data_IF_856145022064
#
_entry.id   IF_856145022064
#
_cell.length_a   1.000
_cell.length_b   1.000
_cell.length_c   1.000
_cell.angle_alpha   90.00
_cell.angle_beta   90.00
_cell.angle_gamma   90.00
#
_symmetry.space_group_name_H-M   'P 1'
#
loop_
_entity.id
_entity.type
_entity.pdbx_description
1 polymer ?
#
# COMPACT_ATOMS: atom_id res chain seq x y z
N UNK A 1 4.16 3.19 -15.44
CA UNK A 1 4.39 3.12 -13.99
C UNK A 1 5.35 2.66 -13.72
N UNK A 2 5.76 3.03 -12.23
CA UNK A 2 6.82 2.90 -11.79
C UNK A 2 6.14 1.49 -10.34
N UNK A 3 5.96 0.49 -10.48
CA UNK A 3 5.86 -0.58 -9.42
C UNK A 3 7.14 -1.08 -8.34
N UNK A 4 6.67 -0.48 -7.27
CA UNK A 4 7.73 -1.45 -6.23
C UNK A 4 7.47 -2.57 -5.60
N UNK A 5 8.32 -3.39 -5.72
CA UNK A 5 8.10 -4.88 -5.19
C UNK A 5 8.24 -4.99 -3.21
N UNK A 6 8.09 -5.51 -2.65
CA UNK A 6 8.23 -5.90 -1.48
C UNK A 6 8.05 -7.40 -0.97
N UNK A 7 9.05 -8.39 -0.36
CA UNK A 7 9.03 -9.68 -0.60
C UNK A 7 8.37 -9.75 0.69
N UNK A 8 7.55 -10.53 1.37
CA UNK A 8 7.15 -10.88 2.68
C UNK A 8 7.19 -12.32 3.09
N UNK A 9 7.98 -13.17 4.15
CA UNK A 9 8.04 -14.16 4.37
C UNK A 9 6.62 -14.36 5.05
N UNK A 10 5.92 -15.54 5.10
CA UNK A 10 4.77 -15.67 5.82
C UNK A 10 4.73 -15.94 7.39
N UNK A 11 4.30 -15.65 7.84
CA UNK A 11 4.12 -16.15 9.67
C UNK A 11 3.20 -17.13 9.96
N UNK A 12 3.61 -17.56 11.29
CA UNK A 12 2.79 -18.74 11.27
C UNK A 12 1.94 -18.26 11.68
N UNK A 13 1.73 -16.93 12.49
CA UNK A 13 1.15 -16.17 13.65
C UNK A 13 0.04 -15.55 12.46
N UNK A 14 -0.01 -15.36 11.06
CA UNK A 14 -0.50 -14.60 10.27
C UNK A 14 -1.74 -15.56 9.65
N UNK A 15 -1.59 -17.45 10.42
CA UNK A 15 -2.42 -18.57 9.40
C UNK A 15 -3.92 -18.44 9.95
N UNK A 16 -5.04 -18.94 10.04
CA UNK A 16 -5.98 -19.50 10.40
C UNK A 16 -5.99 -20.70 10.75
N UNK A 17 -7.44 -21.18 11.15
CA UNK A 17 -8.01 -22.42 11.65
C UNK A 17 -8.08 -23.30 9.71
N UNK A 18 -8.41 -22.64 8.93
CA UNK A 18 -8.64 -22.99 7.32
C UNK A 18 -6.67 -23.53 6.83
N UNK A 19 -5.66 -22.92 7.70
CA UNK A 19 -4.28 -23.41 7.24
C UNK A 19 -3.70 -22.62 6.46
N UNK A 20 -4.59 -21.25 6.02
CA UNK A 20 -4.07 -20.39 5.19
C UNK A 20 -3.99 -19.03 5.85
N UNK A 21 -3.11 -17.95 5.35
CA UNK A 21 -3.39 -16.49 5.43
C UNK A 21 -4.64 -16.19 5.99
N UNK A 22 -4.66 -15.93 7.54
CA UNK A 22 -6.16 -14.82 7.57
C UNK A 22 -6.32 -13.50 6.65
N UNK A 23 -7.46 -13.52 6.40
CA UNK A 23 -7.63 -12.92 5.30
C UNK A 23 -7.38 -10.67 5.56
N UNK A 24 -7.50 -10.61 7.04
CA UNK A 24 -6.96 -9.55 7.14
C UNK A 24 -5.42 -9.49 7.42
N UNK A 25 -4.60 -10.02 7.31
CA UNK A 25 -3.49 -9.79 7.37
C UNK A 25 -2.67 -9.27 6.01
N UNK A 26 -3.38 -9.72 4.69
CA UNK A 26 -2.62 -9.08 3.65
C UNK A 26 -2.76 -7.47 4.17
N UNK A 27 -3.38 -6.89 4.94
CA UNK A 27 -3.83 -5.43 4.70
C UNK A 27 -2.46 -4.58 5.24
N UNK A 28 -2.04 -5.53 6.57
CA UNK A 28 -0.57 -4.86 6.58
C UNK A 28 0.59 -5.18 5.66
N UNK A 29 0.55 -6.32 4.64
CA UNK A 29 0.85 -6.06 3.66
C UNK A 29 1.12 -5.27 2.22
N UNK A 30 -0.41 -4.98 2.16
CA UNK A 30 -0.33 -3.84 1.35
C UNK A 30 0.36 -2.38 2.03
N UNK A 31 0.35 -2.46 3.16
CA UNK A 31 0.92 -1.22 3.88
C UNK A 31 2.61 -1.62 3.93
N UNK A 32 2.86 -2.25 4.38
CA UNK A 32 4.17 -2.95 3.80
C UNK A 32 4.76 -2.40 2.19
N UNK A 33 3.83 -2.89 1.30
CA UNK A 33 4.17 -2.75 -0.01
C UNK A 33 4.34 -0.94 -0.18
N UNK A 34 3.34 0.09 -0.07
CA UNK A 34 2.90 0.90 0.26
C UNK A 34 3.90 1.49 0.60
N UNK A 35 4.26 1.52 2.04
CA UNK A 35 5.52 2.28 2.52
C UNK A 35 6.78 2.10 1.97
N UNK A 36 7.31 0.72 1.34
CA UNK A 36 8.69 0.54 0.40
C UNK A 36 8.06 1.38 -0.89
N UNK A 37 7.53 1.47 -1.62
CA UNK A 37 7.19 2.77 -2.64
C UNK A 37 7.41 3.74 -2.38
N UNK A 38 7.27 4.33 -1.14
CA UNK A 38 6.67 5.71 -0.68
C UNK A 38 8.29 6.06 -0.43
N UNK A 39 9.71 5.02 0.29
CA UNK A 39 10.99 4.80 0.75
C UNK A 39 11.68 4.90 -0.91
N UNK A 40 11.17 4.35 -1.89
CA UNK A 40 12.00 4.01 -2.57
C UNK A 40 11.89 5.29 -3.80
N UNK A 41 10.94 6.14 -3.43
CA UNK A 41 11.28 7.38 -4.14
C UNK A 41 11.97 7.80 -3.73
N UNK A 42 12.20 8.28 -2.37
CA UNK A 42 13.47 9.00 -1.45
C UNK A 42 12.51 9.38 -0.76
N UNK A 43 10.94 9.72 -0.50
CA UNK A 43 10.10 9.98 0.68
C UNK A 43 10.21 8.88 1.81
N UNK A 44 9.52 9.99 3.15
CA UNK A 44 9.47 9.45 4.18
C UNK A 44 8.04 9.04 4.71
N UNK A 45 7.59 8.57 5.21
CA UNK A 45 6.08 8.38 5.89
C UNK A 45 6.51 9.07 7.46
N UNK A 46 7.38 8.75 8.08
CA UNK A 46 7.43 8.94 9.33
C UNK A 46 7.99 10.32 9.42
N UNK A 47 8.49 11.00 8.19
CA UNK A 47 8.61 12.39 8.61
C UNK A 47 7.21 13.22 8.45
N UNK A 48 6.10 12.79 7.18
CA UNK A 48 5.48 13.28 7.15
C UNK A 48 4.53 12.98 8.77
N UNK A 49 4.60 12.24 9.42
CA UNK A 49 4.11 12.25 10.51
C UNK A 49 4.49 13.07 12.01
N UNK A 50 5.65 12.88 11.89
CA UNK A 50 6.46 14.16 12.61
C UNK A 50 6.53 15.48 12.05
N UNK A 51 5.84 16.00 11.49
CA UNK A 51 5.04 17.47 10.95
C UNK A 51 3.80 17.17 11.04
N UNK A 52 2.93 16.28 11.57
CA UNK A 52 1.60 16.81 12.23
C UNK A 52 0.71 16.30 11.00
N UNK A 53 0.90 15.43 9.55
CA UNK A 53 0.25 14.85 9.26
C UNK A 53 0.40 13.22 9.31
N UNK A 54 -0.67 12.87 8.67
CA UNK A 54 -1.04 11.57 8.90
C UNK A 54 -1.93 11.21 7.24
N UNK A 55 -1.50 9.93 6.74
CA UNK A 55 -2.64 9.49 5.56
C UNK A 55 -3.20 8.21 5.79
N UNK A 56 -4.88 9.06 6.67
CA UNK A 56 -5.58 7.61 6.74
C UNK A 56 -5.84 6.87 5.18
N UNK A 57 -6.54 5.97 5.64
CA UNK A 57 -6.87 4.73 4.45
C UNK A 57 -8.24 4.89 4.44
N UNK A 58 -9.36 5.08 3.38
CA UNK A 58 -10.95 5.85 3.43
C UNK A 58 -11.06 4.99 2.93
N UNK A 59 -10.84 3.85 1.93
CA UNK A 59 -11.59 2.85 1.14
C UNK A 59 -10.32 1.82 1.20
N UNK A 60 -10.88 0.53 1.30
CA UNK A 60 -9.95 -0.67 0.64
C UNK A 60 -10.73 -1.43 -0.12
N UNK A 61 -10.51 -1.66 -0.96
CA UNK A 61 -10.84 -3.15 -2.24
C UNK A 61 -10.06 -4.11 -2.43
N UNK A 62 -10.45 -5.02 -2.06
CA UNK A 62 -9.53 -7.08 -2.11
C UNK A 62 -10.12 -7.79 -2.40
N UNK A 63 -9.32 -8.36 -3.36
CA UNK A 63 -10.09 -9.98 -4.25
C UNK A 63 -9.35 -10.92 -3.99
N UNK A 64 -9.69 -11.90 -3.28
CA UNK A 64 -8.96 -13.03 -3.00
C UNK A 64 -8.97 -14.36 -4.03
N UNK A 65 -7.93 -14.43 -4.81
CA UNK A 65 -8.24 -15.71 -5.42
C UNK A 65 -7.46 -17.05 -5.64
N UNK A 66 -6.06 -16.78 -5.21
CA UNK A 66 -5.65 -17.72 -4.39
C UNK A 66 -5.30 -17.56 -2.91
N UNK A 67 -5.10 -18.92 -1.78
CA UNK A 67 -4.81 -18.74 -1.06
C UNK A 67 -3.86 -19.21 -0.92
N UNK A 68 -2.61 -18.92 0.35
CA UNK A 68 -1.59 -18.59 0.39
C UNK A 68 -1.25 -19.36 1.54
N UNK A 69 -0.03 -19.56 1.82
CA UNK A 69 -0.22 -20.90 2.79
C UNK A 69 1.85 -20.58 3.92
N UNK A 70 1.18 -20.72 5.38
CA UNK A 70 2.38 -20.96 5.77
C UNK A 70 3.98 -21.56 5.35
N UNK A 71 5.26 -21.28 4.93
CA UNK A 71 6.12 -21.29 4.41
C UNK A 71 6.29 -21.22 2.65
N UNK A 72 5.88 -20.27 2.54
CA UNK A 72 5.45 -19.58 1.13
C UNK A 72 5.73 -18.23 1.50
N UNK A 73 6.51 -17.66 -0.29
CA UNK A 73 6.64 -16.44 -0.01
C UNK A 73 5.75 -15.68 -0.63
N UNK A 74 5.45 -14.19 -0.16
CA UNK A 74 4.45 -12.98 -1.08
C UNK A 74 5.58 -12.36 -1.67
N UNK A 75 5.13 -12.09 -2.77
CA UNK A 75 5.77 -10.41 -3.63
C UNK A 75 4.43 -9.85 -4.05
N UNK A 76 4.50 -8.41 -2.89
CA UNK A 76 3.88 -7.76 -2.81
C UNK A 76 3.80 -6.67 -4.33
N UNK A 77 3.46 -6.36 -5.09
CA UNK A 77 3.86 -5.40 -5.91
C UNK A 77 2.58 -3.89 -5.45
N UNK A 78 3.27 -2.72 -5.38
CA UNK A 78 2.32 -1.49 -5.10
C UNK A 78 3.03 -0.43 -6.85
N UNK A 79 1.78 0.13 -7.06
CA UNK A 79 2.04 1.27 -7.92
C UNK A 79 1.00 2.35 -7.34
N UNK A 80 1.26 3.40 -8.01
CA UNK A 80 -0.16 4.57 -8.26
C UNK A 80 -0.84 4.34 -8.80
N UNK A 81 -2.23 4.31 -8.99
CA UNK A 81 -3.18 3.74 -9.53
C UNK A 81 -4.07 5.35 -10.35
N UNK A 82 -4.44 5.64 -9.31
CA UNK A 82 -4.61 7.41 -9.34
C UNK A 82 -4.46 8.19 -8.67
N UNK A 83 -4.24 9.51 -8.85
CA UNK A 83 -4.18 10.71 -7.81
C UNK A 83 -4.88 12.07 -8.19
N UNK A 84 -5.00 12.72 -7.38
CA UNK A 84 -5.63 13.93 -7.07
C UNK A 84 -5.17 14.36 -6.22
N UNK A 85 -5.29 16.45 -6.19
CA UNK A 85 -4.85 17.00 -5.20
C UNK A 85 -5.06 16.67 -3.24
N UNK A 86 -6.43 15.14 -3.40
CA UNK A 86 -6.88 14.98 -2.11
C UNK A 86 -6.93 14.07 -2.13
N UNK A 87 -6.85 12.80 -2.92
CA UNK A 87 -6.44 12.04 -3.12
C UNK A 87 -5.96 10.62 -3.81
N UNK A 88 -4.74 9.86 -3.15
CA UNK A 88 -4.04 8.47 -3.54
C UNK A 88 -4.55 6.95 -3.80
N UNK A 89 -5.26 7.19 -5.09
CA UNK A 89 -5.28 5.73 -5.23
C UNK A 89 -4.37 4.78 -5.20
N UNK A 90 -3.87 3.31 -4.51
CA UNK A 90 -2.58 2.73 -4.32
C UNK A 90 -3.34 1.11 -5.50
N UNK A 91 -2.65 1.14 -6.26
CA UNK A 91 -3.17 -0.68 -6.75
C UNK A 91 -2.34 -1.47 -6.15
N UNK A 92 -2.43 -2.76 -6.21
CA UNK A 92 -1.66 -3.96 -5.53
C UNK A 92 -2.08 -5.27 -6.00
N UNK A 93 -0.96 -5.82 -6.36
CA UNK A 93 -0.96 -7.47 -6.97
C UNK A 93 0.00 -8.22 -5.54
N UNK A 94 -0.48 -9.39 -5.04
CA UNK A 94 0.33 -10.32 -4.61
C UNK A 94 0.09 -11.66 -5.05
N UNK A 95 1.82 -11.63 -5.49
CA UNK A 95 2.22 -12.83 -6.13
C UNK A 95 2.60 -14.30 -4.74
N UNK A 96 2.29 -15.36 -5.24
CA UNK A 96 2.84 -16.52 -4.60
C UNK A 96 4.91 -16.73 -5.27
N UNK A 97 5.53 -17.77 -4.76
CA UNK A 97 6.93 -17.60 -4.86
C UNK A 97 6.90 -18.53 -6.51
N UNK A 98 5.64 -19.17 -6.45
CA UNK A 98 5.62 -19.92 -8.74
C UNK A 98 5.25 -18.72 -9.16
N UNK A 99 5.22 -17.46 -8.67
CA UNK A 99 4.40 -16.19 -9.77
C UNK A 99 2.88 -16.59 -10.27
N UNK A 100 2.24 -17.02 -9.24
CA UNK A 100 0.68 -16.78 -9.20
C UNK A 100 0.51 -15.94 -8.79
N UNK A 101 -0.71 -15.21 -9.21
CA UNK A 101 -1.77 -14.15 -8.63
C UNK A 101 -2.29 -14.65 -7.79
N UNK A 102 -2.04 -14.16 -6.60
CA UNK A 102 -3.41 -14.28 -5.00
C UNK A 102 -3.98 -13.56 -4.94
N UNK A 103 -3.55 -12.59 -4.78
CA UNK A 103 -4.48 -10.60 -4.40
C UNK A 103 -3.94 -10.03 -5.79
N UNK A 104 -5.94 -9.18 -5.71
CA UNK A 104 -5.61 -7.94 -6.29
C UNK A 104 -6.28 -6.95 -5.25
N UNK A 105 -5.52 -5.78 -5.03
CA UNK A 105 -6.38 -4.76 -4.56
C UNK A 105 -6.14 -3.27 -4.61
N UNK A 106 -6.89 -2.41 -4.03
CA UNK A 106 -6.50 -1.21 -3.99
C UNK A 106 -7.16 -0.37 -2.55
N UNK A 107 -6.15 0.88 -1.93
CA UNK A 107 -6.26 1.27 -1.37
C UNK A 107 -6.19 3.00 -2.01
N UNK A 108 -7.85 3.70 -1.26
CA UNK A 108 -7.71 5.44 -1.20
C UNK A 108 -7.09 5.73 0.09
N UNK A 109 -5.80 6.63 -0.26
CA UNK A 109 -5.40 7.24 1.27
C UNK A 109 -5.73 8.71 1.14
N UNK A 110 -6.05 9.55 1.98
CA UNK A 110 -5.99 11.46 1.92
C UNK A 110 -4.56 11.60 2.31
N UNK A 111 -4.21 12.77 3.01
CA UNK A 111 -3.43 13.49 3.79
C UNK A 111 -4.26 14.18 4.63
N UNK A 112 -4.46 13.98 6.09
CA UNK A 112 -4.88 14.78 7.12
C UNK A 112 -3.84 15.54 8.44
N UNK A 113 -4.83 16.35 8.70
CA UNK A 113 -3.97 17.08 10.15
C UNK A 113 -4.03 15.86 11.17
N UNK A 114 -3.54 15.24 11.90
CA UNK A 114 -3.00 14.84 12.84
C UNK A 114 -3.75 14.74 14.31
N UNK A 115 -4.20 16.17 14.86
CA UNK A 115 -4.83 16.57 15.43
C UNK A 115 -6.51 16.71 14.36
N UNK A 116 -7.20 16.28 14.56
CA UNK A 116 -8.77 16.27 14.51
C UNK A 116 -9.18 15.68 12.85
N UNK A 117 -8.13 14.74 12.49
CA UNK A 117 -8.62 14.52 11.24
C UNK A 117 -8.80 15.43 10.19
N UNK A 118 -8.20 16.85 10.06
CA UNK A 118 -9.02 17.44 9.29
C UNK A 118 -8.08 17.16 7.37
N UNK A 119 -8.74 16.35 6.79
CA UNK A 119 -8.57 16.64 5.31
C UNK A 119 -7.76 17.48 5.02
N UNK A 120 -6.51 17.46 4.06
CA UNK A 120 -5.52 18.63 3.36
C UNK A 120 -4.97 18.53 2.25
N UNK A 121 -4.67 19.22 1.11
CA UNK A 121 -4.53 18.65 -0.14
C UNK A 121 -2.80 18.20 0.29
N UNK A 122 -2.72 16.94 -0.26
CA UNK A 122 -1.37 16.78 -0.66
C UNK A 122 -0.71 17.10 -2.03
N UNK A 123 -1.19 17.65 -2.61
CA UNK A 123 -0.52 18.68 -3.36
C UNK A 123 0.38 19.68 -2.99
N UNK A 124 -0.21 20.92 -2.35
CA UNK A 124 -0.29 21.60 -1.99
C UNK A 124 0.89 21.67 -0.24
N UNK A 125 1.04 20.46 0.92
CA UNK A 125 1.32 19.83 1.61
C UNK A 125 3.16 19.73 0.68
N UNK A 126 2.99 18.69 0.16
CA UNK A 126 4.04 17.99 -0.97
C UNK A 126 4.16 17.84 -2.25
N UNK A 127 4.31 19.09 -2.84
CA UNK A 127 4.23 19.59 -4.26
C UNK A 127 5.14 18.50 -5.25
N UNK A 128 6.48 18.84 -4.00
CA UNK A 128 7.68 17.50 -4.93
C UNK A 128 7.14 15.93 -4.75
N UNK A 129 6.72 15.36 -4.02
CA UNK A 129 6.16 13.85 -3.50
C UNK A 129 5.37 13.92 -4.74
N UNK A 130 4.11 14.92 -4.75
CA UNK A 130 3.12 14.95 -5.78
C UNK A 130 3.28 14.94 -7.38
N UNK A 131 4.48 15.60 -6.99
CA UNK A 131 4.82 15.75 -8.64
C UNK A 131 5.61 14.19 -9.17
N UNK A 132 6.11 13.85 -8.35
CA UNK A 132 6.49 12.66 -8.15
C UNK A 132 6.12 11.33 -8.92
N UNK A 133 4.91 11.41 -7.73
CA UNK A 133 3.50 10.56 -8.09
C UNK A 133 3.11 10.65 -9.29
N UNK A 134 2.47 11.96 -9.92
CA UNK A 134 1.85 12.57 -11.07
C UNK A 134 2.96 11.80 -12.57
N UNK A 135 4.16 11.65 -12.37
CA UNK A 135 5.54 11.51 -13.29
C UNK A 135 5.19 9.89 -13.49
N UNK A 136 4.76 8.79 -12.12
CA UNK A 136 4.69 7.50 -12.17
C UNK A 136 3.64 6.26 -12.21
N UNK A 137 2.54 7.27 -11.99
CA UNK A 137 1.09 6.81 -12.08
C UNK A 137 1.21 6.10 -13.17
N UNK A 138 -0.04 5.02 -13.29
CA UNK A 138 -0.89 4.35 -14.00
C UNK A 138 -1.30 5.16 -15.51
N UNK A 139 -0.84 4.91 -16.31
CA UNK A 139 -1.45 5.94 -17.43
C UNK A 139 -2.60 5.54 -17.93
#
# INVERSE_FOLDING_TARGET
MFVAEHEVEIRYAETDQMGVVYHSNYLVWLELGRTKLIQELGFSYVEMEKEGIISPVLDLQISYRKAMRYGEKAIVKTWIDTLSPLRVVYGYEIYNGDGELCITASTTNICAKKEGFRPVSFKKLYPEWYAKYEEIKKK
#
